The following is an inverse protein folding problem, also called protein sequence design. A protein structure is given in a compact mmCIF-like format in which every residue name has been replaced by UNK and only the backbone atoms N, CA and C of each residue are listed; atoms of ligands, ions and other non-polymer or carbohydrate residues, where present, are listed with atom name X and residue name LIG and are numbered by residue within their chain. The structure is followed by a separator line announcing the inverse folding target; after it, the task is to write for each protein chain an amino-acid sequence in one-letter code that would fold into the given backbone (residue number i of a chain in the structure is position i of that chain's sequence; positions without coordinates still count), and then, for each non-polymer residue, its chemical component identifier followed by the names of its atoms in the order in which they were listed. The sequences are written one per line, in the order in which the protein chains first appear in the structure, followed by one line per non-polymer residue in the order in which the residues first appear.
data_IF_393148392542
#
_entry.id   IF_393148392542
#
_cell.length_a   1.000
_cell.length_b   1.000
_cell.length_c   1.000
_cell.angle_alpha   90.00
_cell.angle_beta   90.00
_cell.angle_gamma   90.00
#
_symmetry.space_group_name_H-M   'P 1'
#
loop_
_entity.id
_entity.type
_entity.pdbx_description
1 polymer ?
#
# COMPACT_ATOMS: atom_id res chain seq x y z
N UNK A 1 -13.97 -7.26 -5.44
CA UNK A 1 -13.77 -8.59 -4.64
C UNK A 1 -14.51 -9.94 -5.33
N UNK A 2 -14.50 -11.06 -5.20
CA UNK A 2 -15.36 -12.20 -5.83
C UNK A 2 -15.97 -12.53 -4.67
N UNK A 3 -17.39 -12.99 -5.20
CA UNK A 3 -18.38 -13.68 -4.44
C UNK A 3 -17.73 -15.46 -3.98
N UNK A 4 -18.52 -16.22 -3.09
CA UNK A 4 -18.25 -17.19 -3.02
C UNK A 4 -17.96 -18.59 -4.14
N UNK A 5 -18.92 -18.16 -5.39
CA UNK A 5 -18.54 -18.63 -6.84
C UNK A 5 -17.52 -18.12 -7.48
N UNK A 6 -16.39 -16.84 -7.10
CA UNK A 6 -15.94 -16.97 -7.64
C UNK A 6 -16.32 -15.86 -8.69
N UNK A 7 -17.43 -15.19 -8.55
CA UNK A 7 -17.46 -14.18 -9.88
C UNK A 7 -16.99 -12.78 -9.09
N UNK A 8 -17.17 -11.62 -10.00
CA UNK A 8 -16.75 -10.14 -9.93
C UNK A 8 -17.92 -9.65 -9.19
N UNK A 9 -17.62 -9.41 -8.22
CA UNK A 9 -18.53 -8.45 -7.18
C UNK A 9 -18.09 -7.15 -6.35
N UNK A 10 -19.14 -6.49 -6.19
CA UNK A 10 -18.63 -4.67 -5.49
C UNK A 10 -19.31 -4.71 -3.91
N UNK A 11 -20.41 -5.99 -4.15
CA UNK A 11 -21.36 -5.84 -2.41
C UNK A 11 -20.05 -6.32 -1.23
N UNK A 12 -19.36 -5.53 -0.31
CA UNK A 12 -18.41 -5.85 0.71
C UNK A 12 -19.02 -7.26 1.38
N UNK A 13 -20.26 -7.20 1.29
CA UNK A 13 -21.01 -8.56 2.51
C UNK A 13 -20.20 -10.00 1.27
N UNK A 14 -20.38 -9.62 0.16
CA UNK A 14 -19.72 -11.25 -0.23
C UNK A 14 -18.25 -11.89 -0.09
N UNK A 15 -17.67 -10.49 0.75
CA UNK A 15 -16.42 -11.13 1.01
C UNK A 15 -16.26 -11.91 2.39
N UNK A 16 -17.10 -11.37 3.50
CA UNK A 16 -17.53 -11.84 4.64
C UNK A 16 -18.09 -12.89 4.39
N UNK A 17 -19.62 -13.57 3.34
CA UNK A 17 -20.06 -14.60 2.93
C UNK A 17 -19.02 -15.66 2.12
N UNK A 18 -17.65 -15.57 2.13
CA UNK A 18 -17.11 -16.70 1.55
C UNK A 18 -16.44 -16.35 0.45
N UNK A 19 -16.51 -15.25 -0.09
CA UNK A 19 -15.92 -14.83 -0.89
C UNK A 19 -14.22 -14.33 -0.64
N UNK A 20 -13.62 -13.66 -1.79
CA UNK A 20 -11.92 -13.52 -1.35
C UNK A 20 -11.84 -11.86 -1.87
N UNK A 21 -10.62 -11.48 -1.62
CA UNK A 21 -10.03 -9.79 -2.28
C UNK A 21 -9.04 -10.85 -3.82
N UNK A 22 -9.48 -9.76 -4.29
CA UNK A 22 -9.02 -9.63 -6.24
C UNK A 22 -7.57 -8.81 -5.80
N UNK A 23 -6.27 -9.49 -6.44
CA UNK A 23 -5.49 -8.22 -6.73
C UNK A 23 -5.87 -7.25 -7.21
N UNK A 24 -5.21 -6.00 -7.11
CA UNK A 24 -5.01 -4.48 -7.80
C UNK A 24 -4.57 -4.84 -9.11
N UNK A 25 -4.82 -4.57 -9.85
CA UNK A 25 -4.56 -4.61 -11.50
C UNK A 25 -4.13 -6.10 -11.82
N UNK A 26 -4.80 -6.74 -11.40
CA UNK A 26 -4.65 -7.85 -11.68
C UNK A 26 -3.63 -9.07 -11.78
N UNK A 27 -2.96 -9.44 -12.96
CA UNK A 27 -1.66 -9.93 -12.93
C UNK A 27 -0.79 -9.32 -12.28
N UNK A 28 -1.04 -8.04 -11.98
CA UNK A 28 0.26 -6.79 -12.19
C UNK A 28 0.41 -6.49 -10.47
N UNK A 29 -0.77 -6.61 -9.52
CA UNK A 29 -0.73 -6.60 -8.46
C UNK A 29 -0.52 -8.25 -7.87
N UNK A 30 -1.08 -9.31 -8.15
CA UNK A 30 -0.96 -10.37 -7.85
C UNK A 30 1.12 -10.58 -8.05
N UNK A 31 1.61 -10.28 -9.22
CA UNK A 31 3.19 -10.54 -8.90
C UNK A 31 3.72 -9.31 -8.19
N UNK A 32 3.09 -8.54 -7.51
CA UNK A 32 4.04 -7.58 -6.39
C UNK A 32 3.13 -8.17 -5.16
N UNK A 33 2.36 -9.16 -4.74
CA UNK A 33 1.70 -9.60 -3.58
C UNK A 33 2.41 -10.78 -3.20
N UNK A 34 2.87 -11.52 -4.38
CA UNK A 34 3.79 -12.41 -4.35
C UNK A 34 5.30 -11.99 -4.20
N UNK A 35 5.83 -10.95 -4.72
CA UNK A 35 7.40 -10.47 -4.73
C UNK A 35 6.65 -10.02 -2.79
N UNK A 36 6.35 -9.50 -1.93
CA UNK A 36 5.84 -8.93 -0.39
C UNK A 36 6.32 -10.49 -0.09
N UNK A 37 6.03 -11.35 -0.49
CA UNK A 37 5.37 -12.92 0.54
C UNK A 37 7.05 -13.46 0.41
N UNK A 38 7.89 -13.33 -0.61
CA UNK A 38 8.94 -14.10 -0.78
C UNK A 38 9.81 -13.05 0.13
N UNK A 39 9.45 -11.91 0.30
CA UNK A 39 10.68 -10.87 0.64
C UNK A 39 10.30 -11.02 2.17
N UNK A 40 8.85 -10.74 2.81
CA UNK A 40 8.47 -10.70 3.72
C UNK A 40 8.94 -12.21 5.07
N UNK A 41 8.37 -13.20 4.15
CA UNK A 41 7.77 -14.60 4.82
C UNK A 41 8.76 -15.29 4.55
N UNK A 42 9.40 -15.90 3.15
CA UNK A 42 10.25 -16.86 3.00
C UNK A 42 11.82 -16.49 2.95
N UNK A 43 12.50 -15.20 2.49
CA UNK A 43 13.50 -14.61 2.92
C UNK A 43 13.80 -14.73 4.22
N UNK A 44 13.38 -14.09 5.11
CA UNK A 44 13.07 -14.20 6.43
C UNK A 44 12.87 -15.21 7.38
N UNK A 45 12.52 -16.09 6.83
CA UNK A 45 12.57 -17.56 7.37
C UNK A 45 11.50 -17.46 8.86
N UNK A 46 10.46 -16.22 8.24
CA UNK A 46 9.42 -16.01 8.96
C UNK A 46 8.36 -17.49 9.84
N UNK A 47 8.38 -18.66 8.72
CA UNK A 47 7.70 -19.45 8.90
C UNK A 47 8.26 -20.47 10.22
N UNK A 48 9.46 -20.18 10.57
CA UNK A 48 10.05 -20.55 11.92
C UNK A 48 9.33 -19.96 13.20
N UNK A 49 8.89 -19.35 13.18
CA UNK A 49 7.75 -18.52 14.40
C UNK A 49 6.41 -18.34 14.20
N UNK A 50 6.23 -19.08 13.35
CA UNK A 50 4.55 -19.13 13.64
C UNK A 50 4.00 -19.36 14.54
N UNK A 51 3.01 -18.38 15.19
CA UNK A 51 2.22 -19.14 15.95
C UNK A 51 0.80 -18.83 16.05
N UNK A 52 0.27 -20.00 15.62
CA UNK A 52 -1.00 -20.77 15.37
C UNK A 52 -2.11 -20.02 16.42
N UNK A 53 -1.92 -19.51 17.83
CA UNK A 53 -3.06 -18.92 18.79
C UNK A 53 -2.68 -17.64 18.00
N UNK A 54 -2.24 -16.58 16.88
CA UNK A 54 -2.01 -15.28 17.34
C UNK A 54 -2.71 -15.25 15.46
N UNK A 55 -3.95 -13.92 14.92
CA UNK A 55 -3.77 -13.79 13.21
C UNK A 55 -4.61 -14.65 12.78
N UNK A 56 -4.70 -15.85 13.30
CA UNK A 56 -5.61 -16.77 12.21
C UNK A 56 -5.36 -17.50 11.46
N UNK A 57 -5.67 -17.61 10.26
CA UNK A 57 -5.26 -18.81 9.21
C UNK A 57 -4.63 -18.06 8.24
N UNK A 58 -4.92 -16.56 8.25
CA UNK A 58 -4.52 -15.26 7.09
C UNK A 58 -2.92 -14.83 7.78
N UNK A 59 -3.34 -14.46 8.94
CA UNK A 59 -2.62 -13.48 9.85
C UNK A 59 -1.27 -14.58 10.93
N UNK A 60 -0.98 -15.74 10.45
CA UNK A 60 -0.13 -16.36 11.56
C UNK A 60 1.35 -16.44 10.94
N UNK A 61 1.44 -16.04 9.70
CA UNK A 61 2.68 -15.84 9.22
C UNK A 61 3.32 -14.48 8.95
N UNK A 62 3.70 -13.66 9.66
CA UNK A 62 4.37 -12.38 9.87
C UNK A 62 5.64 -12.00 9.83
N UNK A 63 6.12 -12.10 8.31
CA UNK A 63 7.11 -11.44 8.55
C UNK A 63 7.10 -10.34 7.98
N UNK A 64 8.24 -9.15 8.15
CA UNK A 64 8.65 -7.70 7.60
C UNK A 64 10.12 -7.56 7.23
N UNK A 65 9.70 -6.89 5.73
CA UNK A 65 11.25 -6.13 5.75
C UNK A 65 11.21 -5.01 5.36
N UNK A 66 12.51 -4.46 6.14
CA UNK A 66 12.48 -2.95 5.88
C UNK A 66 13.39 -2.66 4.76
N UNK A 67 13.66 -1.82 3.64
CA UNK A 67 14.78 -1.14 3.04
C UNK A 67 15.06 -0.01 3.44
N UNK A 68 16.35 0.68 3.30
CA UNK A 68 16.60 2.05 3.43
C UNK A 68 17.95 2.49 2.74
N UNK A 69 17.52 3.44 1.70
CA UNK A 69 18.42 4.04 1.24
C UNK A 69 18.90 5.20 2.11
N UNK A 70 20.59 5.58 1.83
CA UNK A 70 20.37 7.16 2.44
C UNK A 70 20.23 7.84 1.17
N UNK A 71 19.19 9.48 1.17
CA UNK A 71 19.41 9.70 0.24
C UNK A 71 20.35 10.51 -0.58
N UNK A 72 21.11 10.75 -0.23
CA UNK A 72 22.44 11.56 -0.80
C UNK A 72 23.60 10.52 -0.93
N UNK A 73 23.01 8.95 -1.12
CA UNK A 73 23.72 8.18 -2.22
C UNK A 73 24.91 8.36 -3.14
N UNK A 74 23.94 9.42 -4.17
CA UNK A 74 24.56 9.50 -5.53
C UNK A 74 24.28 10.87 -5.56
N UNK A 75 23.76 11.97 -5.14
CA UNK A 75 23.76 13.29 -5.09
C UNK A 75 23.62 13.83 -3.88
N UNK A 76 24.31 15.46 -3.46
CA UNK A 76 23.99 16.15 -2.62
C UNK A 76 22.21 16.06 -1.66
N UNK A 77 22.30 16.00 -0.70
CA UNK A 77 21.08 15.69 -0.55
C UNK A 77 19.83 17.16 -0.70
N UNK A 78 20.55 18.33 -0.53
CA UNK A 78 19.54 19.79 -1.53
C UNK A 78 19.01 19.03 -2.49
N UNK A 79 19.81 18.75 -3.54
CA UNK A 79 19.85 18.18 -5.25
C UNK A 79 18.40 17.43 -5.24
N UNK A 80 18.34 16.53 -4.14
CA UNK A 80 17.21 15.04 -4.09
C UNK A 80 16.25 15.81 -2.94
N UNK A 81 15.84 16.61 -2.42
CA UNK A 81 14.81 17.43 -1.64
C UNK A 81 14.37 18.56 -2.74
N UNK A 82 14.73 19.13 -3.39
CA UNK A 82 14.60 20.02 -4.54
C UNK A 82 13.68 19.51 -5.68
N UNK A 83 14.66 18.13 -6.18
CA UNK A 83 13.94 17.64 -7.13
C UNK A 83 12.91 16.70 -6.72
N UNK A 84 12.64 16.43 -5.41
CA UNK A 84 11.54 15.40 -4.37
C UNK A 84 10.19 16.54 -4.88
N UNK A 85 10.57 18.01 -3.88
CA UNK A 85 9.43 19.08 -4.25
C UNK A 85 8.69 19.44 -5.29
N UNK A 86 9.90 19.67 -6.45
CA UNK A 86 9.64 19.97 -7.66
C UNK A 86 8.98 18.31 -8.64
N UNK A 87 9.00 17.60 -8.33
CA UNK A 87 7.89 16.48 -8.90
C UNK A 87 6.95 16.97 -8.20
N UNK A 88 6.84 16.84 -6.65
CA UNK A 88 5.19 16.75 -6.24
C UNK A 88 4.59 18.25 -6.61
N UNK A 89 5.33 19.33 -6.96
CA UNK A 89 4.44 20.31 -7.46
C UNK A 89 3.73 20.09 -8.77
N UNK A 90 4.77 19.50 -9.84
CA UNK A 90 4.54 18.98 -11.29
C UNK A 90 3.05 18.26 -11.48
N UNK A 91 3.17 17.00 -10.30
CA UNK A 91 1.87 16.31 -9.96
C UNK A 91 0.74 17.28 -9.44
N UNK A 92 0.97 17.97 -8.92
CA UNK A 92 -0.17 18.66 -8.07
C UNK A 92 -0.81 19.91 -9.12
N UNK A 93 0.15 20.12 -10.41
CA UNK A 93 -0.15 21.05 -11.09
C UNK A 93 -1.12 20.18 -12.53
N UNK A 94 -0.74 19.04 -12.90
CA UNK A 94 -2.00 18.69 -13.46
C UNK A 94 -3.25 18.80 -13.29
N UNK A 95 -4.00 19.23 -14.68
CA UNK A 95 -5.34 19.89 -14.85
C UNK A 95 -6.12 18.41 -14.73
N UNK A 96 -6.90 18.52 -13.03
CA UNK A 96 -7.46 17.31 -13.10
C UNK A 96 -8.60 16.68 -13.99
N UNK A 97 -9.03 15.43 -14.02
CA UNK A 97 -9.88 14.85 -14.52
C UNK A 97 -11.60 15.58 -14.46
N UNK A 98 -12.26 15.39 -15.37
CA UNK A 98 -13.79 15.73 -14.80
C UNK A 98 -14.13 15.11 -13.86
N UNK A 99 -15.09 15.91 -12.68
CA UNK A 99 -15.90 15.31 -11.35
C UNK A 99 -14.75 15.37 -10.29
N UNK A 100 -13.27 15.77 -10.59
CA UNK A 100 -12.11 15.65 -9.69
C UNK A 100 -11.68 17.47 -9.24
N UNK A 101 -11.03 17.96 -8.40
CA UNK A 101 -10.85 19.21 -7.81
C UNK A 101 -9.44 19.54 -7.99
N UNK A 102 -8.32 18.48 -8.00
CA UNK A 102 -7.24 18.59 -7.77
C UNK A 102 -6.61 16.43 -8.03
N UNK A 103 -5.54 16.98 -7.88
CA UNK A 103 -4.45 15.59 -8.13
C UNK A 103 -3.38 15.81 -7.24
N UNK A 104 -3.85 14.65 -6.48
CA UNK A 104 -3.05 14.28 -4.80
C UNK A 104 -1.86 13.57 -4.90
N UNK A 105 -1.00 13.70 -4.56
CA UNK A 105 0.35 12.56 -3.87
C UNK A 105 0.02 11.80 -3.20
N UNK A 106 0.59 10.33 -3.55
CA UNK A 106 1.00 9.32 -1.91
C UNK A 106 1.19 10.26 -0.56
N UNK A 107 0.41 10.34 0.31
CA UNK A 107 0.61 11.03 1.57
C UNK A 107 -0.04 12.69 2.02
N UNK A 108 -0.71 13.21 0.69
CA UNK A 108 -1.46 14.57 0.85
C UNK A 108 -2.88 13.52 1.61
N UNK A 109 -3.72 12.92 1.70
CA UNK A 109 -4.79 12.42 2.28
C UNK A 109 -4.36 12.25 3.65
N UNK A 110 -3.40 11.58 4.00
CA UNK A 110 -2.81 11.65 4.97
C UNK A 110 -2.70 12.84 6.35
N UNK A 111 -1.74 13.43 5.64
CA UNK A 111 -1.23 14.86 5.97
C UNK A 111 -2.60 15.75 6.12
N UNK A 112 -3.64 15.92 5.29
CA UNK A 112 -5.09 16.14 6.09
C UNK A 112 -5.69 15.83 6.93
N UNK A 113 -5.33 14.14 7.05
CA UNK A 113 -6.53 14.07 8.28
C UNK A 113 -5.93 14.22 9.01
N UNK A 114 -4.61 13.99 9.47
CA UNK A 114 -3.64 14.09 10.77
C UNK A 114 -3.77 15.69 11.02
N UNK A 115 -3.50 16.50 9.84
CA UNK A 115 -3.99 18.06 10.66
C UNK A 115 -5.44 18.58 11.09
N UNK A 116 -6.65 17.67 10.84
CA UNK A 116 -8.20 17.72 10.88
C UNK A 116 -8.03 17.14 12.44
N UNK A 117 -7.47 15.57 12.32
CA UNK A 117 -7.13 14.51 13.67
C UNK A 117 -6.77 15.70 14.94
N UNK A 118 -5.36 16.51 14.43
CA UNK A 118 -4.93 16.85 15.53
C UNK A 118 -5.35 18.34 16.36
N UNK A 119 -6.38 18.64 15.40
CA UNK A 119 -7.46 19.84 15.59
C UNK A 119 -8.77 19.30 16.59
N UNK A 120 -9.50 18.35 16.04
CA UNK A 120 -10.91 18.05 16.31
C UNK A 120 -10.65 16.85 16.95
N UNK A 121 -9.71 15.56 17.08
CA UNK A 121 -10.03 14.34 17.77
C UNK A 121 -10.17 13.26 17.17
#
# INVERSE_FOLDING_TARGET
IVDKDGNPSTDANDFVNGGGHVPFGGHKGYALMMATEFLGRIFTGADAFVDSKHGGPIMRHQGVTFIAFKADLFQPFSDYANRADEMGRRVRAIPPAPGFDEVLMPGDPEVRTRANRQRDG
#
